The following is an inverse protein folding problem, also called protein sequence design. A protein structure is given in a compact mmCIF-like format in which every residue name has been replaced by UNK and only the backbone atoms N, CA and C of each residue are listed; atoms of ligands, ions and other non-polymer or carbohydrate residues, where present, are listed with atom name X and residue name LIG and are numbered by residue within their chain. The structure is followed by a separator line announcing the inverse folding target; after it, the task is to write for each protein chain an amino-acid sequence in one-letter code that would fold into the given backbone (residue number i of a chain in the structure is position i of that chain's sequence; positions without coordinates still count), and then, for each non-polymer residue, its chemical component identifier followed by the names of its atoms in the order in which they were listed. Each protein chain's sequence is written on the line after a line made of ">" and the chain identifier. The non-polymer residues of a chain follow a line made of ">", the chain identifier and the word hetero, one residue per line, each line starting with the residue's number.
data_IF_963762180124
#
_entry.id   IF_963762180124
#
_cell.length_a   1.000
_cell.length_b   1.000
_cell.length_c   1.000
_cell.angle_alpha   90.00
_cell.angle_beta   90.00
_cell.angle_gamma   90.00
#
_symmetry.space_group_name_H-M   'P 1'
#
loop_
_entity.id
_entity.type
_entity.pdbx_description
1 polymer ?
#
# COMPACT_ATOMS: atom_id res chain seq x y z
N UNK A 1 -22.44 -9.17 14.58
CA UNK A 1 -21.10 -9.49 14.27
C UNK A 1 -20.57 -9.46 12.96
N UNK A 2 -20.18 -7.94 13.46
CA UNK A 2 -19.46 -7.74 12.46
C UNK A 2 -18.40 -8.44 11.46
N UNK A 3 -18.00 -8.72 10.26
CA UNK A 3 -17.03 -9.50 9.78
C UNK A 3 -16.48 -8.37 9.70
N UNK A 4 -15.16 -8.82 9.89
CA UNK A 4 -13.98 -7.54 9.84
C UNK A 4 -13.92 -7.39 8.60
N UNK A 5 -13.99 -6.28 7.47
CA UNK A 5 -13.83 -6.11 6.38
C UNK A 5 -12.51 -6.68 6.37
N UNK A 6 -12.06 -7.80 5.29
CA UNK A 6 -10.92 -8.10 4.91
C UNK A 6 -10.29 -7.24 3.71
N UNK A 7 -9.69 -6.25 4.42
CA UNK A 7 -9.12 -5.28 3.46
C UNK A 7 -8.27 -6.49 2.41
N UNK A 8 -8.62 -6.21 1.00
CA UNK A 8 -8.05 -6.87 0.32
C UNK A 8 -6.48 -7.05 0.01
N UNK A 9 -5.67 -7.50 0.34
CA UNK A 9 -4.16 -7.47 0.47
C UNK A 9 -3.60 -7.00 -0.78
N UNK A 10 -4.93 -7.49 -1.92
CA UNK A 10 -3.86 -7.05 -3.37
C UNK A 10 -5.28 -6.93 -3.73
N UNK A 11 -4.95 -5.23 -4.36
CA UNK A 11 -5.83 -4.73 -5.31
C UNK A 11 -5.53 -5.29 -6.60
N UNK A 12 -5.58 -5.79 -7.31
CA UNK A 12 -5.82 -6.63 -8.89
C UNK A 12 -5.71 -5.09 -10.27
N UNK A 13 -5.83 -4.01 -9.70
CA UNK A 13 -6.21 -2.80 -10.57
C UNK A 13 -4.50 -2.28 -10.24
N UNK A 14 -3.92 -2.36 -8.97
CA UNK A 14 -2.58 -2.11 -8.87
C UNK A 14 -1.20 -2.82 -9.21
N UNK A 15 -0.32 -2.11 -10.19
CA UNK A 15 0.94 -2.65 -10.50
C UNK A 15 1.81 -2.62 -9.02
N UNK A 16 2.61 -3.51 -9.25
CA UNK A 16 3.23 -3.68 -8.20
C UNK A 16 4.36 -1.78 -8.42
N UNK A 17 5.12 -1.45 -8.81
CA UNK A 17 4.91 -0.36 -9.16
C UNK A 17 4.23 1.11 -8.87
N UNK A 18 2.83 1.06 -8.73
CA UNK A 18 1.89 1.71 -8.46
C UNK A 18 2.17 1.62 -7.04
N UNK A 19 1.85 0.46 -6.53
CA UNK A 19 2.10 0.05 -5.18
C UNK A 19 3.05 0.76 -4.35
N UNK A 20 4.45 0.96 -4.66
CA UNK A 20 5.72 1.22 -4.26
C UNK A 20 5.70 2.50 -4.20
N UNK A 21 5.65 3.00 -5.32
CA UNK A 21 4.80 4.99 -5.59
C UNK A 21 3.85 5.49 -4.23
N UNK A 22 2.73 4.61 -3.95
CA UNK A 22 1.78 4.83 -3.37
C UNK A 22 2.48 5.29 -1.38
N UNK A 23 3.50 4.20 -1.34
CA UNK A 23 4.28 3.95 0.20
C UNK A 23 5.18 4.92 -0.11
N UNK A 24 6.04 5.36 -0.99
CA UNK A 24 6.81 6.67 -1.17
C UNK A 24 6.29 7.62 -0.93
N UNK A 25 5.23 8.15 -1.73
CA UNK A 25 4.26 9.77 -1.10
C UNK A 25 4.35 9.33 0.24
N UNK A 26 3.58 7.97 0.99
CA UNK A 26 3.28 8.25 2.27
C UNK A 26 3.93 8.33 3.42
N UNK A 27 5.37 7.75 3.21
CA UNK A 27 6.29 7.53 3.56
C UNK A 27 7.49 8.88 3.40
N UNK A 28 7.40 9.59 2.48
CA UNK A 28 8.24 10.30 2.16
C UNK A 28 9.27 10.12 1.87
N UNK A 29 9.88 9.26 0.78
CA UNK A 29 11.02 8.25 1.21
C UNK A 29 11.28 8.33 -0.87
N UNK A 30 12.75 8.62 -0.95
CA UNK A 30 12.95 8.84 -2.20
C UNK A 30 13.38 7.27 -2.98
N UNK A 31 13.41 6.11 -2.07
CA UNK A 31 13.21 5.06 -3.10
C UNK A 31 12.56 4.08 -2.14
N UNK A 32 11.96 2.85 -3.09
CA UNK A 32 11.67 1.21 -2.10
C UNK A 32 12.62 0.76 -1.31
N UNK A 33 14.29 0.69 -1.92
CA UNK A 33 14.97 0.25 -1.06
C UNK A 33 15.24 0.94 0.38
N UNK A 34 14.70 2.40 0.71
CA UNK A 34 15.11 3.26 2.02
C UNK A 34 13.62 2.30 2.90
N UNK A 35 12.50 2.13 2.21
CA UNK A 35 11.78 1.28 2.83
C UNK A 35 12.02 0.36 3.85
N UNK A 36 12.01 -0.18 5.17
CA UNK A 36 12.17 -0.87 5.69
C UNK A 36 11.04 -1.56 6.46
N UNK A 37 11.08 -3.14 6.04
CA UNK A 37 10.05 -3.42 6.42
C UNK A 37 9.30 -4.02 8.21
N UNK A 38 10.75 -3.83 8.68
CA UNK A 38 11.10 -4.02 10.30
C UNK A 38 10.30 -2.37 10.86
N UNK A 39 10.57 -1.45 10.31
CA UNK A 39 10.40 -0.18 10.80
C UNK A 39 8.62 0.44 9.90
N UNK A 40 8.62 1.10 8.70
CA UNK A 40 7.81 1.58 8.74
C UNK A 40 6.70 0.74 7.88
N UNK A 41 6.79 -0.30 7.21
CA UNK A 41 5.39 -1.12 6.64
C UNK A 41 5.13 -2.38 8.18
N UNK A 42 5.72 -2.31 9.01
CA UNK A 42 4.70 -2.77 10.43
C UNK A 42 4.69 -2.08 11.30
N UNK A 43 4.87 -0.36 11.39
CA UNK A 43 3.92 0.10 11.92
C UNK A 43 2.66 0.43 11.08
N UNK A 44 2.72 0.56 10.15
CA UNK A 44 1.47 1.06 8.73
C UNK A 44 0.77 -0.71 8.83
N UNK A 45 1.14 -1.20 9.05
CA UNK A 45 0.19 -3.12 9.07
C UNK A 45 -0.53 -3.03 10.43
N UNK A 46 0.47 -2.22 11.73
CA UNK A 46 -0.52 -2.28 12.84
C UNK A 46 -1.27 -1.23 12.90
N UNK A 47 -1.39 -0.55 11.97
CA UNK A 47 -2.35 0.78 11.84
C UNK A 47 -3.69 0.12 11.53
N UNK A 48 -3.13 -0.51 9.86
CA UNK A 48 -4.49 -0.55 9.76
C UNK A 48 -4.98 -1.89 9.50
N UNK A 49 -4.29 -2.56 10.91
CA UNK A 49 -4.81 -4.70 11.11
C UNK A 49 -4.18 -5.01 10.20
N UNK A 50 -3.74 -5.28 9.62
CA UNK A 50 -3.32 -6.24 8.26
C UNK A 50 -2.35 -7.64 9.33
N UNK A 51 -2.98 -7.88 9.70
CA UNK A 51 -2.50 -8.79 10.59
C UNK A 51 -2.21 -10.48 10.02
N UNK A 52 -2.56 -10.81 8.73
CA UNK A 52 -2.59 -11.79 7.83
C UNK A 52 -0.89 -11.76 7.22
N UNK A 53 -0.13 -10.43 7.44
CA UNK A 53 0.94 -10.32 7.02
C UNK A 53 2.11 -11.26 7.33
N UNK A 54 2.03 -11.41 8.65
CA UNK A 54 2.91 -12.27 9.73
C UNK A 54 3.80 -13.19 8.03
N UNK A 55 5.28 -13.18 8.07
CA UNK A 55 6.06 -14.02 7.41
C UNK A 55 6.16 -13.75 5.92
N UNK A 56 5.48 -12.59 5.39
CA UNK A 56 5.21 -12.62 4.24
C UNK A 56 6.50 -11.98 3.78
N UNK A 57 6.49 -11.53 2.61
CA UNK A 57 7.50 -11.06 1.71
C UNK A 57 7.34 -9.22 1.79
N UNK A 58 8.71 -8.36 1.70
CA UNK A 58 8.12 -7.22 1.59
C UNK A 58 7.26 -5.78 0.81
N UNK A 59 7.40 -7.13 -0.75
CA UNK A 59 6.08 -6.51 -1.68
C UNK A 59 5.05 -6.87 -1.12
N UNK A 60 4.69 -7.86 -0.50
CA UNK A 60 3.26 -8.66 -0.22
C UNK A 60 2.92 -7.58 0.94
N UNK A 61 3.67 -6.59 1.19
CA UNK A 61 3.22 -5.83 2.28
C UNK A 61 3.49 -4.37 1.85
N UNK A 62 3.59 -3.59 1.03
CA UNK A 62 3.77 -2.60 0.76
C UNK A 62 2.31 -2.90 -0.22
N UNK A 63 1.92 -4.02 -0.93
CA UNK A 63 0.87 -3.92 -1.81
C UNK A 63 -0.36 -4.02 -0.82
N UNK A 64 -0.42 -5.09 0.23
CA UNK A 64 -1.44 -4.41 1.29
C UNK A 64 -1.22 -2.93 2.15
N UNK A 65 -0.16 -2.62 2.18
CA UNK A 65 -0.45 -1.20 2.96
C UNK A 65 -0.22 -0.18 1.96
N UNK A 66 -0.71 -0.27 0.07
CA UNK A 66 -0.78 0.80 -0.53
C UNK A 66 -1.94 0.70 -1.02
N UNK A 67 -2.91 -0.48 -0.89
CA UNK A 67 -4.24 -0.68 -0.74
C UNK A 67 -4.77 0.07 0.46
N UNK A 68 -4.37 -0.43 1.55
CA UNK A 68 -4.93 0.25 3.05
C UNK A 68 -5.19 1.56 2.56
N UNK A 69 -4.23 2.28 2.15
CA UNK A 69 -3.96 3.68 1.89
C UNK A 69 -4.86 4.26 0.66
N UNK A 70 -5.21 3.86 -0.13
CA UNK A 70 -6.27 4.22 -0.60
C UNK A 70 -7.71 4.07 -0.14
N UNK A 71 -8.23 2.72 0.49
CA UNK A 71 -9.56 2.47 0.70
C UNK A 71 -9.85 3.40 1.87
N UNK A 72 -8.52 3.69 2.74
CA UNK A 72 -8.91 4.72 4.04
C UNK A 72 -8.71 6.32 3.63
N UNK A 73 -8.54 6.77 2.49
CA UNK A 73 -8.31 7.55 1.84
C UNK A 73 -7.26 8.95 2.07
N UNK A 74 -6.19 7.95 2.53
CA UNK A 74 -4.61 8.77 3.22
C UNK A 74 -3.81 8.94 1.70
N UNK A 75 -4.05 8.46 0.50
CA UNK A 75 -3.88 8.77 -0.60
C UNK A 75 -4.67 8.62 -1.74
N UNK A 76 -5.11 9.30 -2.31
CA UNK A 76 -5.84 9.23 -3.60
C UNK A 76 -5.34 9.90 -5.02
N UNK A 77 -5.57 8.66 -5.65
CA UNK A 77 -5.37 8.27 -7.34
C UNK A 77 -5.90 8.76 -7.67
N UNK A 78 -5.28 10.05 -8.85
CA UNK A 78 -5.96 10.94 -9.99
C UNK A 78 -6.55 10.24 -10.68
N UNK A 79 -7.89 10.15 -11.05
CA UNK A 79 -8.40 9.60 -11.93
C UNK A 79 -8.32 10.03 -13.75
N UNK A 80 -7.34 11.42 -13.65
CA UNK A 80 -7.23 11.99 -14.97
C UNK A 80 -5.64 11.62 -14.80
N UNK A 81 -5.58 10.58 -15.88
CA UNK A 81 -4.07 10.11 -16.27
C UNK A 81 -5.06 10.08 -17.89
N UNK A 82 -5.17 10.11 -18.48
CA UNK A 82 -5.46 9.97 -19.75
C UNK A 82 -4.39 10.03 -20.22
N UNK A 83 -3.27 9.31 -20.89
CA UNK A 83 -3.06 9.73 -21.35
C UNK A 83 -2.75 9.39 -22.89
N UNK A 84 -3.72 10.47 -23.58
CA UNK A 84 -3.95 10.27 -25.06
C UNK A 84 -3.51 11.72 -25.56
N UNK A 85 -2.16 12.15 -24.81
CA UNK A 85 -0.91 13.24 -25.36
C UNK A 85 0.07 12.77 -25.24
N UNK A 86 0.91 11.80 -25.54
CA UNK A 86 2.56 11.16 -25.99
C UNK A 86 2.49 11.02 -27.75
#
# INVERSE_FOLDING_TARGET
>A
KKRKEYVAYFNPKLTQASCDCIILVALDKPSVMHVQRSKELEKLKKLFGLSLLRGKDKNTYIRATANALLEHGYVEVDKEGDLTNL
#
